data_IF_121826055492
#
_entry.id   IF_121826055492
#
_cell.length_a   1.000
_cell.length_b   1.000
_cell.length_c   1.000
_cell.angle_alpha   90.00
_cell.angle_beta   90.00
_cell.angle_gamma   90.00
#
_symmetry.space_group_name_H-M   'P 1'
#
loop_
_entity.id
_entity.type
_entity.pdbx_description
1 polymer ?
#
# COMPACT_ATOMS: atom_id res chain seq x y z
N UNK A 1 -22.30 5.50 6.12
CA UNK A 1 -21.15 4.43 5.80
C UNK A 1 -20.42 4.44 4.90
N UNK A 2 -19.05 4.25 4.49
CA UNK A 2 -18.55 4.51 3.68
C UNK A 2 -18.14 3.03 3.21
N UNK A 3 -18.28 2.14 2.17
CA UNK A 3 -18.09 1.14 1.94
C UNK A 3 -17.16 0.98 0.68
N UNK A 4 -15.72 0.45 1.52
CA UNK A 4 -14.47 0.37 -0.10
C UNK A 4 -14.52 -1.30 -0.02
N UNK A 5 -13.47 -1.73 -1.22
CA UNK A 5 -13.19 -2.61 -1.53
C UNK A 5 -11.50 -2.97 -1.93
N UNK A 6 -10.67 -3.63 -1.66
CA UNK A 6 -9.41 -4.29 -2.05
C UNK A 6 -9.65 -4.35 -3.67
N UNK A 7 -8.86 -3.58 -4.38
CA UNK A 7 -8.79 -4.04 -6.07
C UNK A 7 -8.46 -5.40 -6.40
N UNK A 8 -9.29 -5.75 -7.56
CA UNK A 8 -8.90 -6.98 -7.89
C UNK A 8 -10.04 -8.21 -7.16
N UNK A 9 -10.67 -7.37 -6.45
CA UNK A 9 -12.06 -7.98 -5.97
C UNK A 9 -13.60 -7.82 -6.55
N UNK A 10 -13.47 -7.18 -7.61
CA UNK A 10 -14.26 -7.11 -8.32
C UNK A 10 -14.49 -7.68 -10.00
N UNK A 11 -13.53 -7.89 -10.20
CA UNK A 11 -12.95 -8.70 -11.58
C UNK A 11 -11.77 -9.47 -11.14
N UNK A 12 -11.43 -10.60 -12.25
CA UNK A 12 -10.48 -11.35 -12.28
C UNK A 12 -9.10 -10.28 -11.86
N UNK A 13 -8.08 -11.13 -11.11
CA UNK A 13 -6.60 -10.61 -11.34
C UNK A 13 -6.00 -10.64 -12.63
N UNK A 14 -4.89 -10.09 -12.72
CA UNK A 14 -3.83 -10.46 -14.00
C UNK A 14 -3.42 -11.81 -13.88
N UNK A 15 -2.53 -12.10 -12.78
CA UNK A 15 -1.98 -13.15 -12.30
C UNK A 15 -2.12 -12.68 -10.95
N UNK A 16 -2.17 -14.12 -10.47
CA UNK A 16 -2.67 -14.28 -8.68
C UNK A 16 -3.40 -13.67 -8.05
N UNK A 17 -3.51 -13.76 -6.65
CA UNK A 17 -4.86 -13.13 -5.98
C UNK A 17 -4.70 -11.72 -5.50
N UNK A 18 -3.61 -11.10 -5.31
CA UNK A 18 -3.34 -9.96 -4.92
C UNK A 18 -2.84 -8.89 -5.95
N UNK A 19 -3.29 -9.56 -7.51
CA UNK A 19 -2.72 -8.55 -8.58
C UNK A 19 -3.74 -7.65 -9.42
N UNK A 20 -3.24 -6.73 -9.62
CA UNK A 20 -3.74 -5.64 -10.39
C UNK A 20 -4.87 -6.09 -11.66
N UNK A 21 -6.27 -6.00 -11.63
CA UNK A 21 -6.79 -6.64 -12.84
C UNK A 21 -6.11 -5.84 -14.24
N UNK A 22 -6.31 -6.93 -14.95
CA UNK A 22 -5.72 -6.28 -16.65
C UNK A 22 -6.95 -5.57 -16.99
N UNK A 23 -8.01 -5.55 -16.79
CA UNK A 23 -9.10 -4.39 -17.19
C UNK A 23 -10.03 -3.80 -15.77
N UNK A 24 -8.39 -3.26 -14.85
CA UNK A 24 -9.01 -2.06 -13.74
C UNK A 24 -9.77 -1.21 -13.88
N UNK A 25 -9.99 -1.09 -14.79
CA UNK A 25 -10.84 0.84 -15.35
C UNK A 25 -12.36 -0.28 -15.05
N UNK A 26 -12.47 -1.66 -15.29
CA UNK A 26 -13.54 -2.16 -15.26
C UNK A 26 -14.80 -2.31 -13.91
N UNK A 27 -13.24 -2.13 -12.92
CA UNK A 27 -13.47 -2.02 -11.31
C UNK A 27 -14.62 -1.08 -11.07
N UNK A 28 -13.94 0.22 -11.68
CA UNK A 28 -14.99 1.03 -11.01
C UNK A 28 -16.20 1.36 -11.79
N UNK A 29 -16.43 0.75 -12.63
CA UNK A 29 -18.22 0.73 -13.08
C UNK A 29 -19.06 -0.70 -11.97
N UNK A 30 -17.95 -1.39 -11.77
CA UNK A 30 -18.70 -2.65 -10.66
C UNK A 30 -18.93 -1.84 -9.42
N UNK A 31 -18.07 -1.12 -9.33
CA UNK A 31 -17.92 -0.04 -7.93
C UNK A 31 -19.28 0.27 -8.23
N UNK A 32 -19.77 1.48 -8.75
CA UNK A 32 -20.46 2.24 -8.34
C UNK A 32 -22.10 1.06 -8.83
N UNK A 33 -21.81 -0.02 -9.90
CA UNK A 33 -23.28 -0.82 -10.03
C UNK A 33 -23.42 -1.60 -8.41
N UNK A 34 -22.83 -1.58 -7.79
CA UNK A 34 -22.66 -2.60 -6.13
C UNK A 34 -22.83 -1.07 -5.43
N UNK A 35 -22.71 0.13 -5.61
CA UNK A 35 -22.96 1.05 -4.49
C UNK A 35 -21.61 1.00 -3.61
N UNK A 36 -20.60 0.99 -4.12
CA UNK A 36 -19.31 0.95 -2.92
C UNK A 36 -18.81 2.19 -3.17
N UNK A 37 -18.14 2.92 -2.51
CA UNK A 37 -17.68 4.08 -2.15
C UNK A 37 -16.28 4.29 -2.61
N UNK A 38 -15.18 3.31 -2.64
CA UNK A 38 -13.83 3.59 -2.98
C UNK A 38 -13.34 2.26 -3.13
N UNK A 39 -12.09 1.73 -3.85
CA UNK A 39 -10.91 0.99 -3.98
C UNK A 39 -9.81 1.53 -3.14
N UNK A 40 -9.03 0.30 -2.11
CA UNK A 40 -7.99 0.33 -2.33
C UNK A 40 -6.91 -0.01 -3.14
N UNK A 41 -6.13 0.39 -3.49
CA UNK A 41 -5.45 0.37 -4.45
C UNK A 41 -4.45 -0.54 -4.44
N UNK A 42 -3.62 -1.35 -5.11
CA UNK A 42 -2.79 -2.84 -4.52
C UNK A 42 -1.61 -2.63 -6.03
N UNK A 43 -0.41 -2.52 -5.47
CA UNK A 43 0.85 -2.75 -6.05
C UNK A 43 1.69 -3.48 -5.35
N UNK A 44 1.44 -4.47 -5.91
CA UNK A 44 2.27 -5.99 -5.46
C UNK A 44 3.73 -5.78 -6.49
N UNK A 45 4.90 -6.64 -6.45
CA UNK A 45 6.12 -6.87 -6.62
C UNK A 45 6.36 -7.20 -7.95
N UNK A 46 5.03 -8.28 -8.17
CA UNK A 46 5.22 -8.87 -9.82
C UNK A 46 4.38 -7.73 -10.58
N UNK A 47 3.57 -6.93 -10.63
CA UNK A 47 3.12 -6.03 -10.92
C UNK A 47 3.59 -4.83 -10.92
N UNK A 48 4.81 -4.37 -10.05
CA UNK A 48 5.37 -3.25 -9.39
C UNK A 48 5.40 -2.39 -10.84
N UNK A 49 6.16 -2.54 -11.37
CA UNK A 49 6.72 -1.70 -12.94
C UNK A 49 5.67 -1.65 -13.95
N UNK A 50 4.61 -2.15 -14.28
CA UNK A 50 3.94 -2.38 -14.90
C UNK A 50 2.00 -1.83 -14.08
N UNK A 51 2.43 -1.55 -13.12
CA UNK A 51 1.11 -0.89 -12.25
C UNK A 51 0.41 0.19 -13.06
N UNK A 52 -0.35 0.24 -13.55
CA UNK A 52 -1.29 1.45 -14.01
C UNK A 52 -0.75 2.99 -12.88
N UNK A 53 -0.43 2.76 -11.62
CA UNK A 53 -0.21 3.85 -11.01
C UNK A 53 1.10 4.93 -11.48
N UNK A 54 1.55 3.98 -11.84
CA UNK A 54 3.01 4.68 -12.52
C UNK A 54 2.39 5.47 -13.95
N UNK A 55 1.72 5.18 -14.66
CA UNK A 55 1.58 5.55 -16.16
C UNK A 55 0.15 6.48 -16.36
N UNK A 56 -0.93 6.30 -15.64
CA UNK A 56 -2.02 6.55 -15.35
C UNK A 56 -2.23 8.11 -14.44
N UNK A 57 -3.48 8.69 -14.87
CA UNK A 57 -3.33 10.03 -13.80
C UNK A 57 -4.69 9.28 -13.20
N UNK A 58 -4.55 9.15 -11.67
CA UNK A 58 -5.73 8.43 -11.05
C UNK A 58 -6.62 9.66 -9.69
N UNK A 59 -6.19 11.14 -10.24
CA UNK A 59 -6.46 12.26 -9.15
C UNK A 59 -8.16 12.03 -8.94
N UNK A 60 -8.90 11.59 -10.06
CA UNK A 60 -10.02 11.54 -10.43
C UNK A 60 -11.36 10.35 -10.25
N UNK A 61 -10.29 9.41 -9.51
CA UNK A 61 -10.68 7.98 -9.39
C UNK A 61 -11.32 7.74 -8.00
N UNK A 62 -12.22 7.08 -7.63
CA UNK A 62 -12.55 6.94 -6.28
C UNK A 62 -11.62 5.38 -5.43
N UNK A 63 -10.55 6.07 -5.20
CA UNK A 63 -9.28 5.49 -4.56
C UNK A 63 -9.18 5.92 -3.24
N UNK A 64 -9.14 5.25 -1.93
CA UNK A 64 -9.09 5.87 -0.53
C UNK A 64 -7.73 5.58 -0.23
N UNK A 65 -6.90 4.90 -0.94
CA UNK A 65 -5.76 4.49 -0.06
C UNK A 65 -5.06 3.39 -1.36
N UNK A 66 -3.30 3.17 -1.00
CA UNK A 66 -2.84 2.96 -1.41
C UNK A 66 -1.75 1.49 -1.01
N UNK A 67 -1.97 0.21 -1.07
CA UNK A 67 -1.67 -0.86 -0.14
C UNK A 67 0.04 -1.13 -1.08
N UNK A 68 0.72 -1.04 -0.55
CA UNK A 68 2.14 -1.13 -1.10
C UNK A 68 2.48 -2.53 -0.74
N UNK A 69 1.85 -3.63 -1.49
CA UNK A 69 1.78 -5.19 -1.15
C UNK A 69 3.22 -5.91 -1.48
N UNK A 70 3.80 -5.26 -2.34
CA UNK A 70 5.22 -5.33 -2.37
C UNK A 70 5.95 -5.62 -1.39
N UNK A 71 6.03 -4.42 -0.29
CA UNK A 71 6.61 -4.63 0.85
C UNK A 71 6.53 -6.40 1.94
N UNK A 72 6.00 -7.31 1.28
CA UNK A 72 6.18 -8.51 2.33
C UNK A 72 7.06 -9.24 1.75
N UNK A 73 7.35 -8.68 0.64
CA UNK A 73 8.57 -9.70 -0.61
C UNK A 73 9.74 -9.73 -0.49
N UNK A 74 9.92 -8.84 0.19
CA UNK A 74 11.29 -8.41 0.66
C UNK A 74 12.02 -8.11 2.21
N UNK A 75 13.09 -8.05 2.23
CA UNK A 75 13.62 -7.42 3.70
C UNK A 75 13.77 -5.97 3.70
N UNK A 76 12.75 -5.19 4.25
CA UNK A 76 13.01 -3.66 4.21
C UNK A 76 14.43 -2.95 5.01
N UNK A 77 15.18 -4.29 5.86
CA UNK A 77 16.56 -3.85 6.43
C UNK A 77 16.96 -2.71 5.17
N UNK A 78 17.02 -3.30 3.76
CA UNK A 78 17.99 -2.73 3.06
C UNK A 78 17.17 -1.37 2.40
N UNK A 79 17.98 -0.41 3.02
CA UNK A 79 17.35 1.07 2.72
C UNK A 79 17.39 1.10 1.23
N UNK A 80 18.34 0.80 0.28
CA UNK A 80 18.18 0.56 -1.10
C UNK A 80 16.68 0.09 -1.61
N UNK A 81 16.05 -0.79 -1.03
CA UNK A 81 14.80 -1.18 -1.07
C UNK A 81 13.30 -0.43 -1.21
N UNK A 82 14.12 0.47 0.36
CA UNK A 82 12.75 1.79 0.28
C UNK A 82 12.96 2.43 -1.09
N UNK A 83 14.08 3.06 -1.19
CA UNK A 83 14.27 4.11 -1.82
C UNK A 83 14.03 4.05 -3.17
N UNK A 84 14.25 2.28 -3.90
CA UNK A 84 13.79 1.88 -5.30
C UNK A 84 12.11 2.00 -5.53
N UNK A 85 11.63 1.40 -4.43
CA UNK A 85 10.28 1.13 -4.16
C UNK A 85 9.27 1.84 -3.60
N UNK A 86 9.87 1.93 -2.44
CA UNK A 86 8.23 2.83 -1.20
C UNK A 86 8.37 4.16 -1.84
N UNK A 87 9.56 4.94 -2.30
CA UNK A 87 9.71 6.39 -2.41
C UNK A 87 9.12 6.55 -3.65
N UNK A 88 9.26 6.46 -4.98
CA UNK A 88 8.18 5.96 -5.68
C UNK A 88 6.88 6.34 -5.73
N UNK A 89 6.59 5.10 -4.90
CA UNK A 89 5.17 5.00 -4.31
C UNK A 89 4.60 6.23 -4.10
N UNK A 90 5.19 6.64 -2.75
CA UNK A 90 5.36 8.08 -1.86
C UNK A 90 4.86 9.05 -2.51
N UNK A 91 5.63 8.98 -3.75
CA UNK A 91 5.38 10.38 -4.66
C UNK A 91 4.44 10.29 -5.91
N UNK A 92 3.82 8.91 -6.32
CA UNK A 92 2.88 9.00 -6.83
C UNK A 92 1.19 8.98 -6.01
N UNK A 93 1.73 8.91 -4.83
CA UNK A 93 0.19 9.01 -4.03
C UNK A 93 0.21 10.08 -3.72
N UNK A 94 1.33 11.25 -3.82
CA UNK A 94 0.60 12.27 -3.25
C UNK A 94 0.79 12.88 -4.54
N UNK A 95 1.45 12.99 -5.73
CA UNK A 95 0.74 13.30 -7.31
C UNK A 95 -0.50 13.27 -7.52
N UNK A 96 -1.58 11.85 -6.79
CA UNK A 96 -2.58 11.70 -6.80
C UNK A 96 -3.43 12.29 -6.35
N UNK A 97 -3.31 12.75 -5.09
CA UNK A 97 -4.01 13.11 -4.26
C UNK A 97 -5.17 11.86 -3.30
N UNK A 98 -3.84 11.23 -3.24
CA UNK A 98 -4.60 9.80 -2.46
C UNK A 98 -3.84 10.15 -1.01
N UNK A 99 -4.21 9.80 0.12
CA UNK A 99 -4.09 10.13 1.47
C UNK A 99 -3.65 9.06 2.44
N UNK A 100 -3.69 7.96 2.06
CA UNK A 100 -3.55 6.91 2.80
C UNK A 100 -2.80 5.94 2.01
N UNK A 101 -1.57 5.54 2.65
CA UNK A 101 -0.31 4.17 2.24
C UNK A 101 -0.59 3.56 3.07
N UNK A 102 -1.06 2.01 2.95
CA UNK A 102 -0.94 0.89 3.92
C UNK A 102 0.44 0.16 3.72
N UNK A 103 0.86 -0.04 4.27
CA UNK A 103 2.16 -0.77 4.80
C UNK A 103 1.63 -2.38 5.22
N UNK A 104 1.95 -3.17 4.65
CA UNK A 104 1.79 -4.67 5.38
C UNK A 104 3.31 -5.07 5.67
N UNK A 105 3.20 -5.32 6.88
CA UNK A 105 4.67 -5.49 7.63
C UNK A 105 3.89 -7.07 8.09
N UNK A 106 4.25 -8.08 6.93
CA UNK A 106 4.00 -9.32 7.29
C UNK A 106 4.70 -10.21 6.49
N UNK A 107 5.11 -11.50 6.63
CA UNK A 107 5.94 -12.58 5.69
C UNK A 107 7.39 -11.88 6.26
N UNK A 108 7.97 -11.36 4.57
CA UNK A 108 9.40 -11.07 5.06
C UNK A 108 10.04 -10.05 6.13
N UNK A 109 8.71 -9.30 5.86
CA UNK A 109 8.72 -7.67 6.23
C UNK A 109 8.22 -7.50 7.77
N UNK A 110 7.46 -8.65 8.36
CA UNK A 110 7.31 -9.42 9.77
C UNK A 110 8.33 -8.85 10.65
N UNK A 111 7.72 -7.21 11.90
CA UNK A 111 7.77 -6.98 12.77
C UNK A 111 7.57 -7.23 14.12
N UNK A 112 7.73 -8.59 14.22
CA UNK A 112 6.83 -9.40 15.32
C UNK A 112 8.26 -9.46 16.28
N UNK A 113 9.49 -9.96 15.90
CA UNK A 113 11.01 -9.22 16.51
C UNK A 113 11.03 -7.88 17.06
N UNK A 114 11.63 -7.92 18.16
CA UNK A 114 11.97 -6.68 18.61
C UNK A 114 13.06 -5.80 17.88
N UNK A 115 13.94 -6.65 17.32
CA UNK A 115 14.87 -5.91 16.91
C UNK A 115 14.77 -5.44 15.38
N UNK A 116 13.93 -6.64 14.65
CA UNK A 116 13.41 -6.25 13.43
C UNK A 116 12.28 -4.96 13.54
N UNK A 117 11.68 -5.03 14.13
CA UNK A 117 10.49 -3.84 14.40
C UNK A 117 11.64 -2.04 14.65
N UNK A 118 12.58 -2.45 15.10
CA UNK A 118 13.26 -1.00 15.58
C UNK A 118 14.30 -0.77 14.77
N UNK A 119 14.72 -1.22 13.78
CA UNK A 119 14.97 -1.21 12.49
C UNK A 119 14.22 -1.12 11.68
N UNK A 120 12.95 -1.32 11.32
CA UNK A 120 12.30 -0.90 10.85
C UNK A 120 11.49 0.93 10.73
N UNK A 121 11.54 1.03 12.63
CA UNK A 121 11.09 2.01 12.99
C UNK A 121 12.21 3.19 12.10
N UNK A 122 13.25 3.10 12.34
CA UNK A 122 14.14 3.79 12.05
C UNK A 122 14.39 3.74 10.48
N UNK A 123 14.29 2.87 9.83
CA UNK A 123 14.21 2.54 8.43
C UNK A 123 12.76 3.80 7.64
N UNK A 124 11.56 3.69 8.19
CA UNK A 124 10.74 4.45 7.79
C UNK A 124 10.77 5.98 8.11
N UNK A 125 11.45 6.23 9.58
CA UNK A 125 10.99 7.30 9.88
C UNK A 125 11.59 8.54 9.46
N UNK A 126 12.63 8.71 8.04
CA UNK A 126 12.38 9.68 6.89
C UNK A 126 11.46 9.87 6.19
N UNK A 127 10.58 8.75 5.97
CA UNK A 127 9.66 8.62 5.05
C UNK A 127 8.34 9.63 5.67
N UNK A 128 8.34 9.30 6.63
CA UNK A 128 7.17 10.02 7.78
C UNK A 128 7.46 12.16 7.76
N UNK A 129 8.69 11.80 7.47
CA UNK A 129 9.08 13.36 7.69
C UNK A 129 8.85 14.04 6.36
N UNK A 130 9.07 13.24 5.31
CA UNK A 130 9.11 13.91 4.01
C UNK A 130 7.96 13.92 3.31
N UNK A 131 6.83 13.12 3.94
CA UNK A 131 5.65 13.15 3.50
C UNK A 131 4.29 13.16 4.34
N UNK A 132 4.68 14.37 5.39
CA UNK A 132 3.65 14.61 6.60
C UNK A 132 2.43 14.74 5.77
N UNK A 133 1.53 14.73 4.62
CA UNK A 133 0.45 15.10 4.13
C UNK A 133 0.19 13.74 3.43
N UNK A 134 0.96 12.44 3.75
CA UNK A 134 0.13 10.96 3.59
C UNK A 134 0.42 10.20 5.10
N UNK A 135 -0.54 9.56 5.36
CA UNK A 135 -0.96 8.89 6.38
C UNK A 135 -0.50 7.20 5.91
N UNK A 136 0.69 7.07 6.74
CA UNK A 136 0.84 5.66 6.92
C UNK A 136 0.18 4.73 7.64
N UNK A 137 -0.24 3.47 7.08
CA UNK A 137 -1.51 2.40 7.60
C UNK A 137 -0.17 0.91 7.56
N UNK A 138 -0.16 0.84 9.32
CA UNK A 138 0.50 -0.43 9.54
C UNK A 138 -0.09 -1.88 9.68
N UNK A 139 0.08 -2.07 8.97
CA UNK A 139 -0.61 -3.66 8.96
C UNK A 139 0.24 -4.48 9.50
N UNK A 140 0.52 -5.50 10.96
CA UNK A 140 1.37 -6.27 11.45
C UNK A 140 0.70 -6.64 12.07
N UNK A 141 1.22 -8.43 12.73
CA UNK A 141 0.74 -9.52 13.52
C UNK A 141 1.00 -9.12 15.14
N UNK A 142 1.03 -7.59 15.33
CA UNK A 142 1.20 -7.70 16.56
C UNK A 142 0.46 -7.49 17.58
N UNK A 143 0.81 -7.92 18.93
CA UNK A 143 -0.43 -7.84 19.99
C UNK A 143 -0.74 -5.92 20.52
N UNK A 144 -2.23 -5.50 21.01
CA UNK A 144 -2.43 -4.45 21.33
C UNK A 144 -0.66 -3.42 22.62
N UNK A 145 -0.55 -4.43 23.27
CA UNK A 145 0.72 -4.21 24.18
C UNK A 145 2.15 -4.09 23.32
N UNK A 146 2.39 -4.42 21.91
CA UNK A 146 3.07 -4.35 21.19
C UNK A 146 3.30 -2.93 20.58
N UNK A 147 2.13 -3.31 19.87
CA UNK A 147 1.62 -1.58 19.21
C UNK A 147 2.08 -0.32 19.97
N UNK A 148 1.98 -0.70 21.35
CA UNK A 148 2.16 0.60 22.20
C UNK A 148 3.45 1.24 21.92
N UNK A 149 4.91 0.02 21.81
CA UNK A 149 5.87 0.21 21.51
C UNK A 149 6.23 1.20 20.32
N UNK A 150 5.69 0.99 19.29
CA UNK A 150 5.45 1.97 17.61
C UNK A 150 5.16 3.14 18.16
N UNK A 151 4.49 3.32 18.71
CA UNK A 151 4.18 4.87 18.75
C UNK A 151 5.43 5.67 19.67
N UNK A 152 5.80 6.05 19.25
CA UNK A 152 7.07 7.29 19.56
C UNK A 152 5.98 8.20 19.39
#
# INVERSE_FOLDING_TARGET
>A
MKLGIIQGRLSEPAEGYQDCPANWKREFDLLRELRLNHIEWIVTKENYHSNPIHHVDLKNLPISSVCADFMVDDDFNQIEYLENYLKPICDLVRKNNIYYLTIPLLEKSSVVDYDVRDEFAYAIYPYLCDYPDIKFLFEAELGIKELKGLVM
#
